data_IF_849420530448
#
_entry.id   IF_849420530448
#
_cell.length_a   1.000
_cell.length_b   1.000
_cell.length_c   1.000
_cell.angle_alpha   90.00
_cell.angle_beta   90.00
_cell.angle_gamma   90.00
#
_symmetry.space_group_name_H-M   'P 1'
#
loop_
_entity.id
_entity.type
_entity.pdbx_description
1 polymer ?
#
# COMPACT_ATOMS: atom_id res chain seq x y z
N UNK A 1 1.98 -25.33 11.85
CA UNK A 1 1.96 -24.55 12.94
C UNK A 1 0.91 -23.42 12.28
N UNK A 2 -0.25 -22.94 13.19
CA UNK A 2 -1.37 -22.39 12.76
C UNK A 2 -1.02 -21.46 14.11
N UNK A 3 0.41 -20.53 13.80
CA UNK A 3 0.16 -19.29 14.47
C UNK A 3 -0.36 -18.17 14.25
N UNK A 4 -0.68 -17.45 14.93
CA UNK A 4 -1.70 -16.06 15.11
C UNK A 4 -1.30 -15.12 14.22
N UNK A 5 -0.07 -15.09 14.05
CA UNK A 5 0.72 -14.24 13.01
C UNK A 5 0.15 -14.60 11.63
N UNK A 6 -0.05 -15.78 11.26
CA UNK A 6 -0.40 -16.50 9.78
C UNK A 6 -1.59 -16.13 9.44
N UNK A 7 -2.64 -16.32 10.78
CA UNK A 7 -4.45 -15.99 10.86
C UNK A 7 -4.45 -14.52 10.29
N UNK A 8 -3.86 -13.76 11.24
CA UNK A 8 -3.70 -12.05 11.09
C UNK A 8 -3.49 -11.24 9.63
N UNK A 9 -2.42 -12.28 8.78
CA UNK A 9 -1.87 -11.87 7.34
C UNK A 9 -3.09 -12.73 6.78
N UNK A 10 -3.48 -13.61 6.53
CA UNK A 10 -4.83 -13.98 6.30
C UNK A 10 -5.77 -12.87 5.78
N UNK A 11 -6.35 -12.80 7.09
CA UNK A 11 -7.31 -11.96 7.28
C UNK A 11 -7.06 -10.52 6.87
N UNK A 12 -5.94 -10.06 6.79
CA UNK A 12 -5.50 -9.07 6.21
C UNK A 12 -5.47 -8.50 4.80
N UNK A 13 -5.25 -10.40 4.11
CA UNK A 13 -5.18 -10.07 2.67
C UNK A 13 -6.62 -10.12 1.99
N UNK A 14 -7.60 -10.89 2.80
CA UNK A 14 -9.07 -10.95 2.80
C UNK A 14 -9.74 -9.75 3.15
N UNK A 15 -9.30 -8.84 3.82
CA UNK A 15 -9.50 -7.71 3.88
C UNK A 15 -8.99 -6.34 2.87
N UNK A 16 -8.30 -6.77 2.43
CA UNK A 16 -7.88 -5.83 1.09
C UNK A 16 -8.39 -5.69 -0.41
N UNK A 17 -9.06 -7.69 0.01
CA UNK A 17 -9.73 -7.95 -1.31
C UNK A 17 -11.13 -7.81 -1.04
N UNK A 18 -11.75 -7.95 -0.18
CA UNK A 18 -13.03 -7.45 0.56
C UNK A 18 -13.13 -5.62 0.08
N UNK A 19 -11.80 -4.37 0.39
CA UNK A 19 -11.72 -3.55 0.19
C UNK A 19 -11.50 -3.05 -1.28
N UNK A 20 -10.90 -3.72 -1.91
CA UNK A 20 -10.87 -3.91 -3.11
C UNK A 20 -12.13 -4.00 -4.20
N UNK A 21 -12.44 -4.72 -3.62
CA UNK A 21 -14.17 -5.17 -4.39
C UNK A 21 -15.26 -4.60 -4.06
N UNK A 22 -15.48 -3.55 -3.15
CA UNK A 22 -16.30 -2.94 -2.57
C UNK A 22 -16.01 -1.74 -3.07
N UNK A 23 -14.55 -1.00 -3.07
CA UNK A 23 -14.75 0.46 -3.92
C UNK A 23 -14.81 0.00 -5.63
N UNK A 24 -14.42 -1.52 -6.17
CA UNK A 24 -14.62 -1.42 -7.29
C UNK A 24 -16.52 -1.78 -7.67
N UNK A 25 -17.40 -2.50 -6.79
CA UNK A 25 -18.36 -2.35 -7.04
C UNK A 25 -19.20 -0.88 -6.20
N UNK A 26 -18.92 -0.27 -5.35
CA UNK A 26 -19.15 1.03 -5.06
C UNK A 26 -19.12 2.19 -6.58
N UNK A 27 -17.73 1.83 -6.92
CA UNK A 27 -17.40 2.55 -8.07
C UNK A 27 -18.57 2.46 -9.80
N UNK A 28 -18.84 1.27 -10.19
CA UNK A 28 -20.03 0.52 -11.40
C UNK A 28 -21.41 0.94 -10.07
N UNK A 29 -21.79 0.83 -8.62
CA UNK A 29 -22.94 0.98 -9.03
C UNK A 29 -23.41 2.62 -8.07
N UNK A 30 -22.30 2.88 -8.29
CA UNK A 30 -22.67 4.65 -7.67
C UNK A 30 -23.00 4.64 -6.90
N UNK A 31 -22.90 3.86 -5.47
CA UNK A 31 -23.24 3.77 -3.72
C UNK A 31 -22.27 4.42 -2.99
N UNK A 32 -22.39 5.43 -2.83
CA UNK A 32 -21.81 6.18 -1.57
C UNK A 32 -21.23 5.38 -0.17
N UNK A 33 -22.95 4.31 0.04
CA UNK A 33 -22.11 3.81 1.01
C UNK A 33 -21.48 2.59 1.13
N UNK A 34 -21.69 1.99 -0.16
CA UNK A 34 -20.43 0.94 -0.20
C UNK A 34 -19.29 1.46 -0.55
N UNK A 35 -18.87 2.88 -0.92
CA UNK A 35 -17.30 3.50 -0.85
C UNK A 35 -17.01 3.43 0.63
N UNK A 36 -17.82 4.29 1.56
CA UNK A 36 -17.48 4.14 3.07
C UNK A 36 -17.49 3.09 3.61
N UNK A 37 -18.18 1.81 3.15
CA UNK A 37 -17.73 0.67 3.56
C UNK A 37 -16.22 0.53 3.19
N UNK A 38 -16.01 0.63 1.79
CA UNK A 38 -14.46 0.25 1.57
C UNK A 38 -13.84 0.76 2.11
N UNK A 39 -13.89 1.97 2.85
CA UNK A 39 -12.92 2.67 3.89
C UNK A 39 -12.96 2.37 5.23
N UNK A 40 -14.25 1.46 5.48
CA UNK A 40 -14.09 1.08 7.01
C UNK A 40 -13.09 -0.09 7.19
N UNK A 41 -13.37 -0.58 5.83
CA UNK A 41 -12.47 -2.26 5.52
C UNK A 41 -10.91 -2.02 5.88
N UNK A 42 -11.07 -0.46 5.03
CA UNK A 42 -9.46 -0.17 4.55
C UNK A 42 -8.81 0.56 6.31
N UNK A 43 -9.59 1.06 6.68
CA UNK A 43 -8.97 1.50 8.36
C UNK A 43 -8.89 0.02 9.50
N UNK A 44 -9.66 -0.71 9.25
CA UNK A 44 -9.65 -2.32 10.03
C UNK A 44 -8.26 -2.89 9.37
N UNK A 45 -8.27 -3.17 7.78
CA UNK A 45 -7.04 -3.57 7.52
C UNK A 45 -5.61 -2.92 8.33
N UNK A 46 -6.12 -1.90 7.64
CA UNK A 46 -4.65 -0.93 8.69
C UNK A 46 -3.96 -1.13 9.98
N UNK A 47 -5.08 -1.33 11.03
CA UNK A 47 -5.12 -1.63 12.51
C UNK A 47 -4.77 -3.16 12.55
N UNK A 48 -5.27 -4.22 11.76
CA UNK A 48 -4.84 -5.28 11.87
C UNK A 48 -3.67 -5.74 10.87
N UNK A 49 -3.18 -5.00 9.93
CA UNK A 49 -1.83 -5.49 9.16
C UNK A 49 -0.70 -4.87 10.80
N UNK A 50 -0.98 -3.41 10.85
CA UNK A 50 0.16 -3.18 11.98
C UNK A 50 0.16 -3.76 13.64
N UNK A 51 -1.32 -4.23 13.51
CA UNK A 51 -0.97 -5.57 14.96
C UNK A 51 -0.47 -7.08 13.86
N UNK A 52 -0.31 -7.46 13.24
CA UNK A 52 -0.04 -8.52 12.85
C UNK A 52 1.86 -8.25 12.47
N UNK A 53 2.55 -7.07 12.15
CA UNK A 53 3.43 -6.76 12.08
C UNK A 53 4.23 -6.87 13.40
N UNK A 54 3.38 -5.98 14.69
CA UNK A 54 3.87 -6.30 16.07
C UNK A 54 3.74 -7.18 16.39
N UNK A 55 2.80 -8.15 16.63
CA UNK A 55 2.88 -9.97 16.87
C UNK A 55 3.85 -10.37 16.16
N UNK A 56 4.34 -10.37 14.56
CA UNK A 56 5.53 -10.76 14.31
C UNK A 56 7.20 -10.00 14.61
N UNK A 57 7.00 -8.91 15.26
CA UNK A 57 8.33 -8.40 16.25
C UNK A 57 8.29 -8.94 17.08
N UNK A 58 7.44 -9.21 17.79
CA UNK A 58 7.47 -9.38 19.00
C UNK A 58 7.64 -11.22 19.06
N UNK A 59 6.78 -12.03 18.39
CA UNK A 59 7.12 -13.15 18.36
C UNK A 59 8.96 -13.76 17.53
N UNK A 60 9.50 -12.51 17.22
CA UNK A 60 11.12 -12.60 16.37
C UNK A 60 11.76 -12.39 17.90
N UNK A 61 11.31 -11.56 18.73
CA UNK A 61 12.55 -11.54 20.16
C UNK A 61 12.15 -12.86 20.97
N UNK A 62 10.74 -13.32 20.68
CA UNK A 62 11.12 -14.49 21.92
C UNK A 62 11.64 -15.82 21.09
N UNK A 63 11.50 -15.59 19.95
CA UNK A 63 12.23 -16.74 19.59
C UNK A 63 14.13 -16.76 19.19
N UNK A 64 14.40 -15.33 20.08
CA UNK A 64 15.52 -14.98 20.03
C UNK A 64 16.65 -14.49 19.42
N UNK A 65 15.73 -14.40 18.25
CA UNK A 65 16.02 -13.62 17.17
C UNK A 65 16.14 -11.75 16.77
N UNK A 66 15.03 -11.58 17.37
CA UNK A 66 15.01 -10.12 17.72
C UNK A 66 15.42 -9.18 16.70
N UNK A 67 14.50 -9.20 15.65
CA UNK A 67 14.49 -8.35 14.62
C UNK A 67 13.23 -7.87 14.23
N UNK A 68 13.07 -6.34 13.66
CA UNK A 68 12.28 -5.85 12.87
C UNK A 68 11.69 -6.62 11.91
N UNK A 69 10.03 -6.66 11.64
CA UNK A 69 9.30 -7.63 10.44
C UNK A 69 9.58 -6.98 8.78
N UNK A 70 10.81 -6.68 8.20
CA UNK A 70 10.52 -6.26 7.25
C UNK A 70 11.78 -6.69 6.43
N UNK A 71 12.40 -7.82 7.12
CA UNK A 71 13.87 -8.59 6.42
C UNK A 71 13.80 -9.48 5.60
N UNK A 72 12.86 -9.79 5.53
CA UNK A 72 12.38 -10.93 4.17
C UNK A 72 11.36 -10.12 3.38
N UNK A 73 11.27 -11.29 1.67
CA UNK A 73 10.55 -10.58 0.42
C UNK A 73 9.28 -10.70 1.51
N UNK A 74 8.61 -11.56 1.93
CA UNK A 74 7.17 -11.99 2.51
C UNK A 74 6.76 -10.59 3.30
N UNK A 75 7.67 -10.01 4.23
CA UNK A 75 7.44 -9.13 5.10
C UNK A 75 7.75 -7.90 4.30
N UNK A 76 8.37 -7.31 3.47
CA UNK A 76 8.90 -6.45 2.70
C UNK A 76 7.36 -5.89 2.01
N UNK A 77 6.43 -7.57 1.18
CA UNK A 77 5.41 -7.20 0.37
C UNK A 77 4.46 -6.91 1.33
N UNK A 78 4.43 -7.33 2.47
CA UNK A 78 2.96 -7.27 3.19
C UNK A 78 3.09 -5.38 4.18
N UNK A 79 4.77 -5.40 4.36
CA UNK A 79 4.41 -4.32 4.50
C UNK A 79 4.43 -2.65 3.50
N UNK A 80 4.88 -2.96 2.42
CA UNK A 80 3.98 -2.31 1.31
C UNK A 80 2.92 -2.43 0.90
N UNK A 81 2.09 -3.70 1.15
CA UNK A 81 0.60 -3.27 1.21
C UNK A 81 0.41 -2.35 2.09
N UNK A 82 0.87 -2.15 3.46
CA UNK A 82 0.22 -1.90 4.16
C UNK A 82 0.56 -0.20 4.32
N UNK A 83 1.73 0.19 3.92
CA UNK A 83 2.29 1.72 3.40
C UNK A 83 1.64 2.01 2.36
N UNK A 84 1.07 1.65 1.12
CA UNK A 84 0.28 1.88 0.36
C UNK A 84 -1.24 2.25 0.82
N UNK A 85 -2.11 1.49 1.89
CA UNK A 85 -3.09 1.60 2.34
C UNK A 85 -3.29 2.35 3.32
N UNK A 86 -2.27 3.31 3.91
CA UNK A 86 -1.80 4.53 4.98
C UNK A 86 -1.68 4.96 3.69
N UNK A 87 -0.81 5.70 2.75
CA UNK A 87 -1.12 6.44 1.70
C UNK A 87 -2.60 6.83 1.43
N UNK A 88 -2.90 5.98 0.76
CA UNK A 88 -4.66 5.41 -0.10
C UNK A 88 -5.15 6.28 1.31
N UNK A 89 -5.19 6.03 2.89
CA UNK A 89 -6.31 6.55 3.47
C UNK A 89 -6.05 8.24 4.07
N UNK A 90 -4.82 8.26 4.14
CA UNK A 90 -4.26 9.96 3.85
C UNK A 90 -4.89 10.71 2.56
N UNK A 91 -4.73 10.08 1.67
CA UNK A 91 -4.96 10.82 0.14
C UNK A 91 -6.45 11.17 -0.14
N UNK A 92 -6.99 9.73 0.64
CA UNK A 92 -9.07 9.94 0.71
C UNK A 92 -9.49 10.75 1.87
N UNK A 93 -8.99 11.09 2.75
CA UNK A 93 -9.01 12.20 3.76
C UNK A 93 -8.70 13.33 3.67
N UNK A 94 -7.83 13.71 2.74
CA UNK A 94 -7.37 14.61 1.91
C UNK A 94 -8.61 15.63 0.88
N UNK A 95 -8.83 14.74 -0.16
CA UNK A 95 -9.55 14.72 -1.11
C UNK A 95 -10.59 14.59 -0.91
N UNK A 96 -11.16 13.78 -0.06
CA UNK A 96 -12.82 13.56 0.32
C UNK A 96 -13.46 12.63 -0.75
N UNK A 97 -12.24 12.29 -1.67
CA UNK A 97 -13.06 11.29 -2.84
C UNK A 97 -12.59 9.96 -2.54
N UNK A 98 -13.54 8.96 -2.54
CA UNK A 98 -13.34 7.68 -2.70
C UNK A 98 -13.21 7.07 -3.97
N UNK A 99 -12.90 7.16 -5.05
CA UNK A 99 -13.09 6.94 -6.11
C UNK A 99 -11.49 6.15 -6.37
N UNK A 100 -10.70 7.22 -5.67
CA UNK A 100 -9.56 6.73 -5.64
C UNK A 100 -9.08 5.26 -5.26
N UNK A 101 -9.72 4.72 -4.59
CA UNK A 101 -9.85 3.44 -3.65
C UNK A 101 -9.79 2.37 -4.61
N UNK A 102 -10.79 2.36 -6.05
CA UNK A 102 -11.23 1.27 -6.89
C UNK A 102 -9.66 1.39 -7.60
N UNK A 103 -8.81 2.23 -7.84
CA UNK A 103 -7.52 1.97 -8.13
C UNK A 103 -6.22 1.80 -7.48
N UNK A 104 -6.08 2.13 -6.53
CA UNK A 104 -5.11 2.27 -5.56
C UNK A 104 -5.29 0.91 -4.37
N UNK A 105 -6.32 0.59 -3.94
CA UNK A 105 -6.25 -0.81 -3.03
C UNK A 105 -5.86 -1.87 -3.62
N UNK A 106 -7.04 -2.46 -5.43
CA UNK A 106 -6.34 -3.06 -5.84
C UNK A 106 -4.85 -3.19 -6.23
N UNK A 107 -3.82 -2.40 -6.05
CA UNK A 107 -1.92 -3.24 -5.82
C UNK A 107 -1.77 -3.37 -4.34
N UNK A 108 -2.33 -3.00 -3.36
CA UNK A 108 -2.35 -3.39 -2.06
C UNK A 108 -2.50 -5.12 -1.88
N UNK A 109 -3.61 -5.10 -2.38
CA UNK A 109 -4.29 -6.46 -2.45
C UNK A 109 -3.28 -7.65 -2.83
N UNK A 110 -3.09 -7.32 -4.52
CA UNK A 110 -1.90 -7.97 -5.83
C UNK A 110 -0.99 -8.29 -5.16
N UNK A 111 -0.27 -7.09 -4.27
CA UNK A 111 0.92 -7.29 -3.53
C UNK A 111 0.77 -8.52 -2.31
N UNK A 112 -0.31 -8.49 -1.80
CA UNK A 112 -0.48 -9.72 -0.69
C UNK A 112 -0.97 -10.82 -1.34
N UNK A 113 -1.11 -11.39 -2.58
CA UNK A 113 -1.59 -12.36 -3.30
C UNK A 113 -0.08 -12.99 -3.89
N UNK A 114 0.92 -11.98 -3.88
CA UNK A 114 2.18 -12.43 -4.34
C UNK A 114 2.85 -12.59 -3.00
N UNK A 115 2.57 -12.21 -1.83
CA UNK A 115 2.93 -12.45 -0.67
C UNK A 115 3.29 -13.70 -0.28
N UNK A 116 1.62 -14.25 -0.93
CA UNK A 116 1.39 -15.92 -0.39
C UNK A 116 2.44 -16.65 -1.02
N UNK A 117 2.48 -16.26 -2.25
CA UNK A 117 3.53 -17.16 -2.66
C UNK A 117 5.25 -17.24 -2.30
N UNK A 118 5.46 -16.86 -1.34
CA UNK A 118 7.10 -16.48 -1.01
C UNK A 118 7.12 -17.21 0.37
N UNK A 119 7.90 -17.21 1.10
CA UNK A 119 8.53 -17.98 2.38
C UNK A 119 7.69 -17.08 3.33
N UNK A 120 7.26 -17.27 4.51
CA UNK A 120 6.56 -16.70 5.44
C UNK A 120 7.26 -17.04 6.95
N UNK A 121 8.40 -17.93 6.62
CA UNK A 121 9.78 -18.24 7.54
C UNK A 121 10.06 -17.27 8.65
N UNK A 122 10.16 -17.34 9.49
CA UNK A 122 11.51 -16.14 10.55
C UNK A 122 12.01 -16.70 10.68
N UNK A 123 13.36 -16.10 9.63
CA UNK A 123 14.71 -16.60 9.83
C UNK A 123 15.42 -15.87 10.39
N UNK A 124 16.94 -16.33 11.02
CA UNK A 124 17.68 -15.55 11.46
C UNK A 124 18.31 -14.58 10.27
N UNK A 125 18.64 -13.11 10.75
CA UNK A 125 18.91 -12.13 9.94
C UNK A 125 20.76 -12.94 9.00
N UNK A 126 20.99 -12.62 7.95
CA UNK A 126 22.18 -12.87 7.47
C UNK A 126 23.09 -11.47 7.96
N UNK A 127 24.29 -11.51 8.19
CA UNK A 127 25.41 -11.06 8.81
C UNK A 127 24.83 -8.75 8.55
N UNK A 128 25.29 -8.89 7.15
CA UNK A 128 24.69 -8.04 6.25
C UNK A 128 23.63 -6.95 6.56
N UNK A 129 22.53 -7.45 7.29
CA UNK A 129 20.74 -7.27 7.61
C UNK A 129 21.03 -6.38 8.99
N UNK A 130 22.37 -6.58 9.55
CA UNK A 130 22.25 -5.86 11.24
C UNK A 130 23.29 -4.83 11.14
N UNK A 131 22.37 -3.89 10.68
CA UNK A 131 22.51 -2.07 10.54
C UNK A 131 21.66 -1.07 10.45
N UNK A 132 21.67 -0.25 11.88
CA UNK A 132 20.26 0.98 10.86
C UNK A 132 19.99 1.63 10.17
N UNK A 133 21.84 1.76 9.22
CA UNK A 133 21.37 2.00 7.57
C UNK A 133 20.28 1.33 6.96
N UNK A 134 19.94 -0.18 7.41
CA UNK A 134 19.33 -0.68 6.34
C UNK A 134 17.64 -0.25 6.81
N UNK A 135 17.57 -0.29 8.31
CA UNK A 135 16.42 0.74 9.27
C UNK A 135 15.83 1.86 8.50
N UNK A 136 17.01 2.92 8.35
CA UNK A 136 16.56 3.86 7.34
C UNK A 136 16.10 3.58 6.06
N UNK A 137 17.22 2.98 4.90
CA UNK A 137 17.01 2.79 3.71
C UNK A 137 15.42 2.37 3.52
N UNK A 138 14.72 1.29 4.22
CA UNK A 138 14.06 0.33 4.39
C UNK A 138 12.83 1.22 4.14
N UNK A 139 12.41 2.35 5.68
CA UNK A 139 11.59 2.86 6.03
C UNK A 139 11.91 4.25 4.85
N UNK A 140 12.14 4.50 4.28
CA UNK A 140 12.16 5.32 3.20
C UNK A 140 12.14 5.53 2.29
N UNK A 141 12.49 4.02 1.40
CA UNK A 141 11.94 3.48 -0.11
C UNK A 141 10.80 3.50 0.46
N UNK A 142 10.26 2.67 1.49
CA UNK A 142 8.53 2.25 1.63
C UNK A 142 7.32 3.02 1.56
N UNK A 143 8.28 4.61 2.14
CA UNK A 143 7.42 6.00 2.18
C UNK A 143 7.40 6.23 0.79
N UNK A 144 8.31 6.27 -0.07
CA UNK A 144 8.30 6.61 -1.32
C UNK A 144 7.52 5.76 -2.21
N UNK A 145 7.63 4.37 -2.45
CA UNK A 145 7.05 3.53 -2.98
C UNK A 145 5.70 3.87 -3.02
N UNK A 146 5.16 3.55 -1.82
CA UNK A 146 3.71 3.68 -1.08
C UNK A 146 3.01 5.02 -1.95
N UNK A 147 3.83 6.66 -2.04
CA UNK A 147 3.32 7.51 -2.75
C UNK A 147 3.41 7.32 -4.58
N UNK A 148 4.60 7.07 -4.57
CA UNK A 148 4.58 5.91 -6.23
C UNK A 148 3.42 4.98 -6.61
N UNK A 149 2.82 4.06 -6.03
CA UNK A 149 1.78 3.46 -5.87
C UNK A 149 0.37 4.08 -6.35
N UNK A 150 0.55 4.87 -5.17
CA UNK A 150 -1.12 5.75 -5.44
C UNK A 150 -1.00 6.45 -6.38
N UNK A 151 0.42 7.26 -7.32
CA UNK A 151 0.19 7.83 -8.32
C UNK A 151 -0.02 7.41 -9.72
N UNK A 152 0.83 5.91 -9.53
CA UNK A 152 0.40 4.89 -10.47
C UNK A 152 -1.48 4.91 -10.67
N UNK A 153 -1.88 4.41 -9.57
CA UNK A 153 -3.52 3.85 -9.89
C UNK A 153 -4.44 5.55 -10.05
N UNK A 154 -3.99 6.57 -9.50
CA UNK A 154 -4.61 7.83 -9.87
C UNK A 154 -3.94 8.01 -11.56
N UNK A 155 -2.85 7.88 -12.28
CA UNK A 155 -2.34 8.20 -13.30
C UNK A 155 -3.68 7.28 -14.08
N UNK A 156 -3.34 6.05 -13.84
CA UNK A 156 -4.49 5.31 -14.69
C UNK A 156 -6.26 5.74 -14.77
N UNK A 157 -6.47 6.25 -13.76
CA UNK A 157 -7.73 7.14 -13.24
C UNK A 157 -7.72 8.26 -14.76
N UNK A 158 -6.75 9.17 -14.52
CA UNK A 158 -6.15 10.46 -15.57
C UNK A 158 -6.38 10.03 -16.51
N UNK A 159 -5.48 8.84 -17.33
CA UNK A 159 -5.62 8.64 -18.60
C UNK A 159 -7.18 7.86 -19.10
N UNK A 160 -7.85 7.14 -18.04
CA UNK A 160 -8.74 6.99 -18.32
C UNK A 160 -10.50 8.00 -18.74
N UNK A 161 -9.99 9.69 -17.71
CA UNK A 161 -11.00 10.52 -17.74
C UNK A 161 -10.45 11.42 -19.19
N UNK A 162 -9.06 11.47 -19.26
CA UNK A 162 -8.85 12.53 -20.67
C UNK A 162 -9.17 11.63 -21.70
N UNK A 163 -8.53 10.34 -22.07
CA UNK A 163 -9.37 10.28 -23.62
C UNK A 163 -11.24 10.00 -23.37
N UNK A 164 -11.85 10.25 -22.42
CA UNK A 164 -13.12 10.29 -22.59
C UNK A 164 -13.40 11.81 -22.79
N UNK A 165 -12.92 12.95 -22.13
CA UNK A 165 -12.89 14.52 -22.48
C UNK A 165 -12.44 14.53 -23.49
N UNK A 166 -11.56 13.88 -24.40
CA UNK A 166 -11.42 14.28 -25.83
C UNK A 166 -12.19 13.71 -26.42
N UNK A 167 -12.95 12.12 -26.34
CA UNK A 167 -14.01 11.98 -26.95
C UNK A 167 -15.29 12.71 -27.30
N UNK A 168 -15.20 13.81 -25.73
CA UNK A 168 -16.81 14.32 -25.52
C UNK A 168 -17.49 13.59 -25.63
N UNK A 169 -17.43 11.91 -24.58
CA UNK A 169 -18.49 11.52 -24.61
C UNK A 169 -18.60 11.14 -23.06
N UNK A 170 -19.82 12.32 -22.52
CA UNK A 170 -19.97 11.40 -21.00
C UNK A 170 -20.82 10.42 -20.71
N UNK A 171 -20.22 9.19 -20.93
CA UNK A 171 -20.75 7.66 -20.74
C UNK A 171 -20.30 6.99 -19.43
N UNK A 172 -21.20 6.59 -18.51
CA UNK A 172 -20.58 5.72 -17.92
C UNK A 172 -20.00 5.71 -16.51
N UNK A 173 -19.06 5.13 -15.58
CA UNK A 173 -18.17 5.53 -14.55
C UNK A 173 -17.67 6.49 -14.13
N UNK A 174 -17.24 6.55 -15.32
CA UNK A 174 -15.79 7.73 -15.24
C UNK A 174 -16.98 9.43 -15.84
N UNK A 175 -17.79 9.42 -15.54
CA UNK A 175 -18.25 10.48 -15.35
C UNK A 175 -18.24 11.00 -13.67
N UNK A 176 -17.89 9.73 -13.10
CA UNK A 176 -18.02 10.12 -11.53
C UNK A 176 -16.36 10.46 -10.72
N UNK A 177 -15.81 10.35 -12.03
CA UNK A 177 -14.26 10.92 -11.55
C UNK A 177 -14.57 12.40 -11.45
N UNK A 178 -13.00 12.85 -10.81
CA UNK A 178 -12.89 14.04 -10.41
C UNK A 178 -12.29 14.94 -11.79
N UNK A 179 -11.99 16.04 -11.76
CA UNK A 179 -11.33 16.38 -13.20
C UNK A 179 -10.02 16.51 -13.00
N UNK A 180 -9.70 16.26 -14.89
CA UNK A 180 -8.16 15.74 -14.96
C UNK A 180 -7.37 16.87 -14.71
N UNK A 181 -7.99 17.98 -14.23
CA UNK A 181 -6.96 19.15 -13.26
C UNK A 181 -6.54 18.66 -12.09
N UNK A 182 -7.45 17.83 -11.03
CA UNK A 182 -6.82 17.61 -9.78
C UNK A 182 -6.97 15.78 -10.26
N UNK A 183 -7.22 15.03 -10.83
CA UNK A 183 -5.95 13.83 -10.91
C UNK A 183 -4.43 14.23 -11.25
N UNK A 184 -4.28 15.45 -12.30
CA UNK A 184 -2.98 15.40 -12.31
C UNK A 184 -1.89 16.35 -11.35
N UNK A 185 -3.05 16.88 -10.61
CA UNK A 185 -2.13 17.95 -9.43
C UNK A 185 -2.12 16.92 -8.34
N UNK A 186 -3.15 15.31 -8.16
CA UNK A 186 -2.83 14.66 -7.40
C UNK A 186 -1.13 13.51 -7.68
N UNK A 187 -1.44 13.80 -8.85
CA UNK A 187 -0.16 12.34 -9.56
C UNK A 187 1.13 13.36 -9.39
N UNK A 188 0.80 14.37 -9.38
CA UNK A 188 2.17 15.42 -9.50
C UNK A 188 2.63 15.66 -7.86
N UNK A 189 1.57 16.16 -6.62
CA UNK A 189 1.97 15.93 -5.48
C UNK A 189 2.49 14.39 -4.99
N UNK A 190 1.95 13.37 -5.43
CA UNK A 190 2.11 12.20 -5.11
C UNK A 190 3.70 11.94 -5.50
N UNK A 191 4.24 12.25 -6.64
CA UNK A 191 5.24 11.97 -7.03
C UNK A 191 6.71 13.33 -6.55
N UNK A 192 5.84 14.71 -5.96
CA UNK A 192 6.99 14.60 -5.28
C UNK A 192 6.88 14.45 -3.62
N UNK A 193 6.17 14.16 -3.27
CA UNK A 193 5.97 12.77 -1.82
C UNK A 193 7.29 11.70 -2.47
N UNK A 194 7.14 11.14 -3.10
CA UNK A 194 7.47 9.64 -3.35
C UNK A 194 8.89 10.33 -3.40
N UNK A 195 9.79 10.96 -3.99
CA UNK A 195 10.97 11.32 -4.95
C UNK A 195 11.82 11.38 -4.17
N UNK A 196 11.86 12.43 -3.21
CA UNK A 196 12.53 12.74 -1.95
C UNK A 196 12.87 11.72 -0.85
N UNK A 197 12.00 10.70 -0.48
CA UNK A 197 12.23 9.77 0.06
C UNK A 197 12.93 8.54 -0.57
N UNK A 198 12.11 8.04 -2.05
CA UNK A 198 13.15 7.43 -2.54
C UNK A 198 14.52 7.42 -2.94
N UNK A 199 15.39 9.40 -3.12
CA UNK A 199 16.17 9.83 -3.43
C UNK A 199 16.92 9.63 -1.45
N UNK A 200 16.41 9.33 -0.63
CA UNK A 200 16.99 9.31 1.02
C UNK A 200 16.73 7.49 1.21
N UNK A 201 16.43 6.79 0.33
CA UNK A 201 16.01 5.32 0.32
C UNK A 201 17.40 5.48 -0.55
N UNK A 202 18.19 5.57 -1.38
CA UNK A 202 19.14 5.28 -2.41
C UNK A 202 20.68 5.50 -1.57
N UNK A 203 20.27 6.86 -1.25
CA UNK A 203 21.80 7.18 -0.28
C UNK A 203 21.34 6.31 1.03
N UNK A 204 21.10 6.02 1.54
CA UNK A 204 21.05 5.35 2.73
C UNK A 204 21.25 4.06 2.85
N UNK A 205 21.07 3.73 1.73
CA UNK A 205 21.02 2.18 0.64
C UNK A 205 22.92 2.04 0.68
N UNK A 206 23.06 3.17 -0.19
CA UNK A 206 24.49 3.31 -0.23
C UNK A 206 25.33 3.11 0.62
N UNK A 207 25.08 4.06 1.46
CA UNK A 207 25.90 3.93 2.97
C UNK A 207 26.00 2.14 3.65
N UNK A 208 24.43 1.77 3.41
CA UNK A 208 24.75 0.33 3.95
C UNK A 208 25.17 -0.68 3.35
N UNK A 209 25.76 -0.39 1.51
CA UNK A 209 26.36 -1.30 0.73
C UNK A 209 27.98 -0.87 1.71
N UNK A 210 28.46 0.10 2.02
CA UNK A 210 29.84 0.19 2.66
C UNK A 210 29.73 -0.19 3.76
N UNK A 211 28.72 -0.29 4.52
CA UNK A 211 29.45 -0.68 6.23
C UNK A 211 29.24 -2.29 6.06
#
# INVERSE_FOLDING_TARGET
MNTLNVQLFDLTTLLFGGASGTYIAAMYGKKETLARIGTWICVAAAVISTVALGVRWAESYQMGIGRIPVTNLYESLVFFAWSVNLFYLFVEWKYKNRTFGAFVIPIAFLTMLFAFTNESSIQPLVPALQSYWLHAHVITCFVGYAAFAVSAGVAVMYFLKARQEEAKTEKGVIGCFPSTKTLDDLVYKSIIWGFPFLTAGIITGAAWANY
#
